data_IF_048328598818
#
_entry.id   IF_048328598818
#
_cell.length_a   1.000
_cell.length_b   1.000
_cell.length_c   1.000
_cell.angle_alpha   90.00
_cell.angle_beta   90.00
_cell.angle_gamma   90.00
#
_symmetry.space_group_name_H-M   'P 1'
#
loop_
_entity.id
_entity.type
_entity.pdbx_description
1 polymer ?
#
# COMPACT_ATOMS: atom_id res chain seq x y z
N UNK A 1 -3.04 -43.21 -1.48
CA UNK A 1 -4.03 -42.78 -1.84
C UNK A 1 -4.42 -41.22 -0.71
N UNK A 2 -3.95 -41.03 0.93
CA UNK A 2 -4.55 -40.53 1.86
C UNK A 2 -3.23 -38.93 0.87
N UNK A 3 -1.50 -38.99 0.96
CA UNK A 3 -0.58 -38.86 0.35
C UNK A 3 -0.15 -38.03 -0.85
N UNK A 4 -1.54 -38.94 -1.82
CA UNK A 4 -1.16 -38.53 -3.62
C UNK A 4 -2.04 -37.19 -3.17
N UNK A 5 -3.02 -37.11 -2.50
CA UNK A 5 -3.96 -35.85 -2.29
C UNK A 5 -3.80 -35.30 -1.87
N UNK A 6 -2.28 -35.17 -0.34
CA UNK A 6 -1.68 -34.35 -0.06
C UNK A 6 -0.79 -33.19 -0.91
N UNK A 7 -0.25 -34.22 -1.59
CA UNK A 7 1.10 -33.90 -2.90
C UNK A 7 0.16 -32.88 -4.05
N UNK A 8 -0.83 -33.35 -4.51
CA UNK A 8 -1.81 -32.50 -5.57
C UNK A 8 -2.16 -31.33 -5.15
N UNK A 9 -2.28 -31.50 -3.64
CA UNK A 9 -2.95 -29.97 -3.22
C UNK A 9 -2.08 -29.00 -2.81
N UNK A 10 -0.64 -29.39 -2.68
CA UNK A 10 0.67 -28.80 -2.71
C UNK A 10 0.85 -28.34 -3.42
N UNK A 11 0.57 -29.03 -4.88
CA UNK A 11 1.08 -28.85 -6.16
C UNK A 11 -0.02 -27.87 -6.97
N UNK A 12 -1.24 -27.90 -6.47
CA UNK A 12 -2.13 -26.95 -6.81
C UNK A 12 -1.62 -25.60 -6.19
N UNK A 13 -1.42 -25.25 -5.32
CA UNK A 13 -1.55 -24.47 -4.36
C UNK A 13 0.09 -23.23 -4.88
N UNK A 14 1.07 -24.78 -5.54
CA UNK A 14 2.78 -23.73 -5.60
C UNK A 14 2.04 -23.19 -7.34
N UNK A 15 1.34 -23.32 -7.90
CA UNK A 15 0.94 -23.40 -9.17
C UNK A 15 0.04 -21.98 -9.58
N UNK A 16 -1.19 -21.70 -8.61
CA UNK A 16 -1.82 -20.63 -8.17
C UNK A 16 -1.07 -18.86 -7.61
N UNK A 17 0.29 -19.16 -6.56
CA UNK A 17 0.94 -18.26 -6.75
C UNK A 17 2.16 -17.55 -7.46
N UNK A 18 2.63 -19.07 -8.20
CA UNK A 18 3.90 -18.69 -9.58
C UNK A 18 2.97 -18.26 -10.87
N UNK A 19 1.81 -17.27 -11.08
CA UNK A 19 1.38 -17.06 -12.08
C UNK A 19 1.25 -15.27 -11.97
N UNK A 20 1.26 -15.30 -10.65
CA UNK A 20 1.27 -13.67 -10.41
C UNK A 20 2.67 -13.02 -10.33
N UNK A 21 3.27 -12.32 -12.15
CA UNK A 21 4.26 -12.05 -11.79
C UNK A 21 4.40 -11.07 -10.34
N UNK A 22 6.06 -11.20 -10.09
CA UNK A 22 6.18 -10.29 -8.49
C UNK A 22 5.63 -8.89 -8.58
N UNK A 23 6.47 -8.40 -10.05
CA UNK A 23 5.83 -6.61 -10.44
C UNK A 23 4.51 -6.14 -9.97
N UNK A 24 3.94 -7.09 -10.20
CA UNK A 24 2.34 -7.07 -9.80
C UNK A 24 1.89 -6.23 -8.26
N UNK A 25 2.72 -7.43 -7.20
CA UNK A 25 2.45 -7.62 -6.26
C UNK A 25 3.06 -6.44 -5.65
N UNK A 26 3.95 -5.77 -5.83
CA UNK A 26 4.70 -4.66 -5.55
C UNK A 26 3.61 -3.33 -5.80
N UNK A 27 3.59 -3.33 -6.76
CA UNK A 27 2.01 -2.30 -7.13
C UNK A 27 1.05 -2.46 -6.48
N UNK A 28 0.27 -3.56 -5.90
CA UNK A 28 -0.38 -3.79 -4.97
C UNK A 28 -0.29 -3.59 -3.81
N UNK A 29 1.30 -3.85 -2.83
CA UNK A 29 1.61 -3.75 -1.49
C UNK A 29 2.10 -2.19 -1.61
N UNK A 30 1.97 -0.85 -2.76
CA UNK A 30 2.33 0.13 -1.91
C UNK A 30 1.07 0.80 -1.71
N UNK A 31 -0.07 0.57 -2.05
CA UNK A 31 -1.52 1.49 -2.04
C UNK A 31 -2.12 1.60 -0.33
N UNK A 32 -1.30 1.05 0.54
CA UNK A 32 -1.71 0.81 1.62
C UNK A 32 -1.39 1.69 2.47
N UNK A 33 -1.39 3.03 2.82
CA UNK A 33 -1.44 3.84 3.78
C UNK A 33 -2.04 5.02 4.03
N UNK A 34 -3.34 5.01 4.53
CA UNK A 34 -3.62 6.22 5.87
C UNK A 34 -4.67 5.56 6.57
N UNK A 35 -4.45 5.74 7.97
CA UNK A 35 -5.54 5.92 9.51
C UNK A 35 -4.91 7.37 8.57
N UNK A 36 -6.04 7.74 8.48
CA UNK A 36 -6.30 9.54 9.15
C UNK A 36 -7.33 9.70 10.24
N UNK A 37 -6.34 9.66 11.25
CA UNK A 37 -7.18 10.70 12.15
C UNK A 37 -7.66 12.03 11.52
N UNK A 38 -7.93 12.81 11.74
CA UNK A 38 -9.12 13.89 11.01
C UNK A 38 -8.69 14.78 12.11
N UNK A 39 -7.71 15.24 12.03
CA UNK A 39 -6.57 16.92 12.25
C UNK A 39 -7.44 17.85 11.23
N UNK A 40 -8.54 18.57 11.53
CA UNK A 40 -8.23 19.55 10.42
C UNK A 40 -7.00 20.37 10.78
N UNK A 41 -6.47 20.25 9.26
CA UNK A 41 -5.22 20.54 8.86
C UNK A 41 -5.86 22.22 8.77
N UNK A 42 -5.69 23.12 9.39
CA UNK A 42 -5.42 24.30 8.55
C UNK A 42 -4.48 24.30 7.49
N UNK A 43 -5.05 25.20 6.39
CA UNK A 43 -4.33 25.70 5.59
C UNK A 43 -3.00 26.23 5.38
N UNK A 44 -2.11 25.91 6.03
CA UNK A 44 -1.00 26.57 6.45
C UNK A 44 -0.13 26.36 4.97
N UNK A 45 -0.03 27.53 4.47
CA UNK A 45 0.94 28.00 3.47
C UNK A 45 2.66 26.79 3.68
N UNK A 46 2.84 26.25 3.06
CA UNK A 46 4.09 25.29 3.71
C UNK A 46 4.79 26.54 2.92
N UNK A 47 5.80 27.10 4.04
CA UNK A 47 6.82 27.42 4.31
C UNK A 47 7.82 27.70 3.51
N UNK A 48 7.88 27.53 1.73
CA UNK A 48 9.37 27.22 0.87
C UNK A 48 10.24 27.59 1.20
N UNK A 49 10.43 28.60 2.22
CA UNK A 49 11.99 29.05 2.55
C UNK A 49 12.94 28.36 3.39
N UNK A 50 12.75 27.48 3.94
CA UNK A 50 13.43 26.33 4.19
C UNK A 50 13.69 24.58 3.61
N UNK A 51 13.23 24.49 2.44
CA UNK A 51 13.54 22.82 2.24
C UNK A 51 15.29 22.23 2.32
N UNK A 52 15.34 21.47 2.77
CA UNK A 52 17.12 20.84 2.84
C UNK A 52 16.92 20.30 1.40
N UNK A 53 18.57 20.60 1.42
CA UNK A 53 19.57 19.47 0.04
C UNK A 53 18.51 18.44 0.11
N UNK A 54 18.53 17.43 0.93
CA UNK A 54 17.53 15.84 1.02
C UNK A 54 16.40 16.38 0.70
N UNK A 55 15.56 16.81 1.01
CA UNK A 55 14.41 17.09 0.88
C UNK A 55 13.84 17.28 -0.42
N UNK A 56 14.97 18.21 -1.05
CA UNK A 56 14.89 19.01 -2.55
C UNK A 56 15.20 17.92 -3.46
N UNK A 57 15.77 16.64 -3.45
CA UNK A 57 16.40 15.45 -3.75
C UNK A 57 15.49 14.51 -3.94
N UNK A 58 14.58 14.29 -2.64
CA UNK A 58 13.41 13.71 -2.74
C UNK A 58 12.25 13.96 -3.47
N UNK A 59 11.67 15.15 -3.51
CA UNK A 59 11.18 15.88 -4.33
C UNK A 59 11.37 15.47 -5.83
N UNK A 60 12.49 16.08 -6.25
CA UNK A 60 12.87 15.53 -7.75
C UNK A 60 12.79 13.74 -8.00
N UNK A 61 12.99 13.27 -7.12
CA UNK A 61 13.27 12.10 -7.66
C UNK A 61 11.41 11.59 -7.86
N UNK A 62 10.68 12.24 -6.85
CA UNK A 62 9.22 11.68 -7.35
C UNK A 62 8.50 12.57 -8.43
N UNK A 63 9.18 13.71 -8.74
CA UNK A 63 9.19 13.94 -9.75
C UNK A 63 9.33 13.49 -10.74
N UNK A 64 10.32 13.03 -11.44
CA UNK A 64 11.02 11.81 -12.24
C UNK A 64 10.54 10.74 -12.38
N UNK A 65 9.91 10.29 -11.19
CA UNK A 65 9.19 8.92 -10.89
C UNK A 65 7.85 9.34 -11.59
N UNK A 66 7.05 10.25 -11.54
CA UNK A 66 5.44 10.55 -12.31
C UNK A 66 5.66 10.43 -13.60
N UNK A 67 7.46 10.26 -14.33
CA UNK A 67 6.99 10.51 -16.06
C UNK A 67 8.27 9.14 -16.52
N UNK A 68 8.45 8.46 -15.53
CA UNK A 68 9.17 7.17 -15.45
C UNK A 68 8.36 6.29 -16.71
N UNK A 69 9.74 5.51 -17.77
CA UNK A 69 8.63 4.58 -18.60
C UNK A 69 8.60 3.63 -17.72
N UNK A 70 8.92 3.43 -16.59
CA UNK A 70 8.30 2.06 -16.40
C UNK A 70 6.68 2.36 -15.42
N UNK A 71 5.97 1.76 -15.53
CA UNK A 71 4.54 2.04 -15.25
C UNK A 71 4.57 1.98 -13.60
N UNK A 72 5.06 0.98 -13.10
CA UNK A 72 4.96 0.13 -11.51
C UNK A 72 5.65 1.84 -10.73
N UNK A 73 7.14 2.53 -11.39
CA UNK A 73 7.42 3.50 -10.96
C UNK A 73 6.74 4.56 -10.83
N UNK A 74 5.75 4.91 -11.72
CA UNK A 74 4.85 6.02 -11.57
C UNK A 74 3.60 5.91 -10.78
N UNK A 75 3.36 4.85 -10.62
CA UNK A 75 2.16 4.21 -9.44
C UNK A 75 3.05 4.26 -8.21
N UNK A 76 4.09 3.70 -7.71
CA UNK A 76 4.94 4.32 -6.22
C UNK A 76 4.71 6.07 -6.19
N UNK A 77 5.22 6.72 -7.23
CA UNK A 77 5.20 8.03 -7.10
C UNK A 77 3.88 8.71 -6.62
N UNK A 78 2.75 8.47 -7.31
CA UNK A 78 1.50 8.60 -7.10
C UNK A 78 0.98 8.44 -5.80
N UNK A 79 1.59 7.15 -5.12
CA UNK A 79 1.02 6.56 -3.73
C UNK A 79 2.17 7.54 -2.96
N UNK A 80 3.40 8.41 -2.77
CA UNK A 80 4.35 9.10 -1.95
C UNK A 80 3.49 10.63 -2.28
N UNK A 81 2.86 10.85 -3.03
CA UNK A 81 2.09 12.20 -3.34
C UNK A 81 1.24 11.99 -2.38
N UNK A 82 0.35 11.18 -2.32
CA UNK A 82 -1.34 10.71 -1.75
C UNK A 82 -0.44 10.66 0.14
N UNK A 83 0.59 9.61 0.51
CA UNK A 83 0.82 9.81 1.84
C UNK A 83 1.68 10.89 2.63
N UNK A 84 2.38 11.18 1.67
CA UNK A 84 3.06 12.71 2.28
C UNK A 84 2.60 14.29 1.46
N UNK A 85 1.28 14.04 1.15
CA UNK A 85 0.31 14.80 1.16
C UNK A 85 1.07 16.11 0.18
N UNK A 86 1.44 15.71 -0.99
CA UNK A 86 2.14 16.40 -1.90
C UNK A 86 1.21 17.35 -3.05
N UNK A 87 0.62 17.84 -2.95
CA UNK A 87 -0.72 18.24 -3.31
C UNK A 87 -0.24 19.15 -4.25
N UNK A 88 1.55 19.80 -4.62
CA UNK A 88 1.55 20.56 -5.74
C UNK A 88 1.72 19.90 -6.99
N UNK A 89 1.69 18.46 -6.52
CA UNK A 89 1.99 17.88 -7.76
C UNK A 89 0.73 17.01 -8.09
N UNK A 90 -0.24 17.25 -7.40
CA UNK A 90 -1.79 16.83 -8.42
C UNK A 90 -1.87 17.52 -9.74
N UNK A 91 -1.46 18.40 -10.21
CA UNK A 91 -2.01 18.47 -11.80
C UNK A 91 -1.26 17.58 -12.47
N UNK A 92 0.55 17.13 -12.19
CA UNK A 92 0.49 15.87 -13.52
C UNK A 92 0.45 14.06 -12.47
N UNK A 93 -0.30 13.85 -11.55
CA UNK A 93 -1.55 13.07 -11.35
C UNK A 93 -2.42 12.88 -12.22
N UNK A 94 -3.05 14.45 -11.81
CA UNK A 94 -4.01 14.56 -12.97
C UNK A 94 -4.05 13.96 -14.39
N UNK A 95 -2.81 14.42 -14.73
CA UNK A 95 -3.13 14.02 -16.31
C UNK A 95 -2.49 12.20 -16.60
N UNK A 96 -2.20 11.40 -15.83
CA UNK A 96 -1.89 10.06 -15.37
C UNK A 96 -3.29 9.42 -15.79
N UNK A 97 -4.33 10.52 -15.44
CA UNK A 97 -5.74 9.86 -15.36
C UNK A 97 -6.11 9.08 -16.98
N UNK A 98 -4.86 9.45 -17.70
CA UNK A 98 -4.69 9.57 -19.12
C UNK A 98 -3.23 8.17 -19.77
N UNK A 99 -3.01 7.87 -18.33
CA UNK A 99 -1.81 6.99 -18.92
C UNK A 99 -2.15 5.38 -19.52
N UNK A 100 -1.37 4.75 -20.69
CA UNK A 100 -1.19 3.76 -21.40
C UNK A 100 -1.39 2.75 -20.25
N UNK A 101 -1.11 2.67 -19.56
CA UNK A 101 -1.33 1.79 -18.41
C UNK A 101 -2.67 1.80 -17.54
N UNK A 102 -3.42 1.12 -17.35
CA UNK A 102 -4.52 0.66 -16.90
C UNK A 102 -4.15 1.16 -15.28
N UNK A 103 -3.09 0.49 -14.33
CA UNK A 103 -2.78 0.56 -13.19
C UNK A 103 -2.31 2.02 -12.76
N UNK A 104 -1.96 2.80 -13.57
CA UNK A 104 -1.49 3.83 -13.20
C UNK A 104 -2.83 5.19 -13.35
N UNK A 105 -3.51 4.85 -14.47
CA UNK A 105 -4.65 5.32 -14.82
C UNK A 105 -5.93 5.26 -13.11
N UNK A 106 -5.87 3.82 -12.73
CA UNK A 106 -6.54 3.28 -11.30
C UNK A 106 -5.72 4.20 -9.91
N UNK A 107 -4.55 4.36 -10.18
CA UNK A 107 -3.86 4.81 -8.92
C UNK A 107 -4.24 6.52 -9.18
N UNK A 108 -4.31 7.17 -10.05
CA UNK A 108 -3.86 8.00 -10.46
C UNK A 108 -5.82 8.70 -9.77
N UNK A 109 -6.51 8.00 -10.65
CA UNK A 109 -8.02 8.14 -9.63
C UNK A 109 -8.38 8.13 -8.29
N UNK A 110 -7.82 6.91 -8.10
CA UNK A 110 -7.85 7.18 -6.26
C UNK A 110 -6.83 8.17 -5.37
N UNK A 111 -5.73 8.58 -5.88
CA UNK A 111 -5.43 9.84 -5.28
C UNK A 111 -6.05 11.45 -5.38
N UNK A 112 -6.67 11.43 -6.59
CA UNK A 112 -7.61 12.11 -6.64
C UNK A 112 -8.62 12.42 -5.63
N UNK A 113 -8.88 11.11 -5.25
CA UNK A 113 -10.55 10.93 -4.48
C UNK A 113 -9.88 11.28 -2.70
N UNK A 114 -8.24 10.72 -2.94
CA UNK A 114 -7.82 10.36 -1.26
C UNK A 114 -7.56 12.02 -1.23
N UNK A 115 -6.87 12.59 -1.61
CA UNK A 115 -6.64 14.05 -1.74
C UNK A 115 -7.74 15.09 -1.98
N UNK A 116 -8.65 14.37 -1.95
CA UNK A 116 -9.69 15.48 -2.73
C UNK A 116 -10.02 16.57 -3.83
N UNK A 117 -8.93 16.50 -4.49
CA UNK A 117 -8.29 17.34 -5.57
C UNK A 117 -9.58 17.65 -6.52
N UNK A 118 -10.22 18.20 -5.79
CA UNK A 118 -11.52 19.38 -6.80
C UNK A 118 -11.12 19.47 -8.27
N UNK A 119 -10.13 20.40 -8.30
CA UNK A 119 -10.08 20.72 -10.15
C UNK A 119 -10.13 19.32 -10.84
N UNK A 120 -9.88 18.29 -10.55
CA UNK A 120 -10.21 16.90 -11.64
C UNK A 120 -11.17 16.45 -11.85
N UNK A 121 -12.23 17.08 -11.26
CA UNK A 121 -13.92 16.24 -11.55
C UNK A 121 -14.17 16.48 -12.85
N UNK A 122 -13.49 17.18 -14.04
CA UNK A 122 -13.76 17.17 -15.32
C UNK A 122 -13.37 16.11 -15.78
N UNK A 123 -12.05 15.69 -15.11
CA UNK A 123 -11.12 14.65 -15.87
C UNK A 123 -11.45 12.92 -14.80
N UNK A 124 -12.16 13.31 -14.33
CA UNK A 124 -12.77 12.03 -13.62
C UNK A 124 -14.17 11.76 -14.45
N UNK A 125 -15.08 12.58 -14.64
CA UNK A 125 -16.08 12.50 -15.51
C UNK A 125 -15.81 11.95 -17.26
N UNK A 126 -14.51 12.17 -17.42
CA UNK A 126 -14.40 10.93 -18.50
C UNK A 126 -13.57 9.82 -18.03
N UNK A 127 -13.04 9.59 -17.19
CA UNK A 127 -12.37 8.44 -16.15
C UNK A 127 -13.77 7.35 -15.92
N UNK A 128 -15.00 7.97 -15.86
CA UNK A 128 -16.00 7.17 -15.24
C UNK A 128 -16.78 6.54 -16.77
N UNK A 129 -16.06 6.86 -17.66
CA UNK A 129 -16.33 5.90 -19.49
C UNK A 129 -15.25 5.56 -20.05
N UNK A 130 -13.81 4.79 -18.84
CA UNK A 130 -12.82 4.29 -19.50
C UNK A 130 -12.77 3.03 -19.77
N UNK A 131 -12.31 2.25 -21.00
CA UNK A 131 -12.54 1.20 -21.48
C UNK A 131 -12.34 -0.12 -20.15
N UNK A 132 -11.70 0.10 -19.04
CA UNK A 132 -11.32 -0.57 -17.83
C UNK A 132 -12.15 -0.25 -16.45
N UNK A 133 -13.17 -1.28 -16.18
CA UNK A 133 -14.03 -1.02 -14.85
C UNK A 133 -13.33 -1.04 -13.53
N UNK A 134 -11.80 -1.08 -13.49
CA UNK A 134 -11.16 -0.98 -12.25
C UNK A 134 -10.97 0.33 -12.21
N UNK A 135 -10.50 0.98 -13.28
CA UNK A 135 -10.19 2.52 -13.26
C UNK A 135 -11.88 3.24 -13.25
N UNK A 136 -13.00 3.04 -13.73
CA UNK A 136 -14.26 3.56 -13.53
C UNK A 136 -15.10 3.15 -11.88
N UNK A 137 -14.25 2.20 -11.38
CA UNK A 137 -14.74 1.93 -10.24
C UNK A 137 -13.62 2.89 -9.26
N UNK A 138 -12.43 3.29 -9.22
CA UNK A 138 -12.04 4.06 -8.58
C UNK A 138 -12.16 5.38 -9.28
N UNK A 139 -12.55 6.09 -10.33
CA UNK A 139 -13.26 7.07 -10.75
C UNK A 139 -14.56 7.56 -10.12
N UNK A 140 -15.29 6.47 -9.84
CA UNK A 140 -16.54 6.30 -9.03
C UNK A 140 -16.42 6.68 -7.60
N UNK A 141 -15.39 5.85 -6.59
CA UNK A 141 -15.02 6.69 -5.64
C UNK A 141 -14.22 8.29 -5.60
N UNK A 142 -13.51 8.17 -6.09
CA UNK A 142 -12.89 9.88 -6.43
C UNK A 142 -14.09 10.95 -6.22
N UNK A 143 -14.96 10.61 -7.41
CA UNK A 143 -16.00 11.58 -7.35
C UNK A 143 -17.35 11.25 -6.11
N UNK A 144 -16.81 10.24 -5.80
CA UNK A 144 -18.04 9.80 -4.29
C UNK A 144 -16.94 10.88 -2.94
N UNK A 145 -15.94 11.24 -3.40
CA UNK A 145 -15.40 11.60 -2.22
C UNK A 145 -15.29 13.33 -2.29
N UNK A 146 -15.00 13.42 -3.61
CA UNK A 146 -15.85 14.74 -4.35
C UNK A 146 -17.00 15.69 -4.07
N UNK A 147 -18.07 14.74 -3.01
CA UNK A 147 -18.92 15.08 -2.40
C UNK A 147 -20.38 14.45 -3.61
N UNK A 148 -20.43 13.84 -4.87
CA UNK A 148 -20.82 13.25 -5.99
C UNK A 148 -21.29 11.39 -4.89
N UNK A 149 -21.60 11.36 -3.68
CA UNK A 149 -22.19 10.06 -2.76
C UNK A 149 -22.80 9.29 -3.80
N UNK A 150 -23.56 9.53 -4.98
CA UNK A 150 -24.08 8.31 -6.16
C UNK A 150 -23.29 7.32 -6.23
N UNK A 151 -22.39 7.61 -6.56
CA UNK A 151 -21.19 7.28 -7.34
C UNK A 151 -20.59 5.82 -6.39
N UNK A 152 -20.52 5.97 -5.14
CA UNK A 152 -20.38 4.85 -4.56
C UNK A 152 -21.09 3.69 -4.46
N UNK A 153 -22.37 3.81 -5.15
CA UNK A 153 -22.94 2.81 -5.86
C UNK A 153 -22.11 1.82 -6.72
N UNK A 154 -21.11 2.52 -7.63
CA UNK A 154 -21.11 1.80 -8.83
C UNK A 154 -19.70 0.67 -7.78
N UNK A 155 -18.89 1.07 -6.72
CA UNK A 155 -18.25 0.81 -5.70
C UNK A 155 -19.06 -0.46 -5.16
N UNK A 156 -19.80 -0.27 -4.74
CA UNK A 156 -20.78 -1.18 -4.27
C UNK A 156 -21.12 -2.66 -4.90
N UNK A 157 -21.46 -2.34 -6.42
CA UNK A 157 -22.04 -3.22 -7.13
C UNK A 157 -20.64 -3.73 -7.79
N UNK A 158 -19.87 -3.28 -7.95
CA UNK A 158 -18.17 -4.08 -7.87
C UNK A 158 -17.66 -4.85 -7.35
N UNK A 159 -18.00 -5.22 -5.97
CA UNK A 159 -18.09 -6.42 -5.26
C UNK A 159 -18.59 -7.80 -5.74
N UNK A 160 -19.37 -7.76 -6.73
CA UNK A 160 -20.20 -8.88 -6.93
C UNK A 160 -19.90 -8.77 -8.76
N UNK A 161 -18.79 -8.74 -8.84
CA UNK A 161 -18.19 -8.98 -10.26
C UNK A 161 -17.31 -9.56 -10.86
N UNK A 162 -17.56 -10.47 -12.46
CA UNK A 162 -17.65 -11.74 -12.66
C UNK A 162 -15.51 -11.73 -12.63
N UNK A 163 -15.17 -10.58 -12.77
CA UNK A 163 -13.76 -10.66 -13.02
C UNK A 163 -13.57 -10.39 -11.15
N UNK A 164 -12.27 -11.12 -11.11
CA UNK A 164 -11.57 -11.24 -9.72
C UNK A 164 -10.72 -10.32 -9.44
N UNK A 165 -10.57 -9.43 -10.44
CA UNK A 165 -9.69 -8.56 -9.94
C UNK A 165 -10.22 -7.04 -9.78
N UNK A 166 -11.24 -6.97 -10.47
CA UNK A 166 -12.33 -5.83 -10.33
C UNK A 166 -12.98 -6.48 -8.80
N UNK A 167 -12.92 -7.49 -8.30
CA UNK A 167 -13.99 -7.62 -6.70
C UNK A 167 -12.66 -7.01 -6.02
N UNK A 168 -11.36 -7.97 -6.51
CA UNK A 168 -10.69 -7.37 -5.26
C UNK A 168 -10.48 -5.82 -5.11
N UNK A 169 -10.58 -5.07 -5.88
CA UNK A 169 -9.89 -3.56 -6.42
C UNK A 169 -11.32 -2.95 -5.58
N UNK A 170 -12.37 -3.54 -5.59
CA UNK A 170 -13.17 -2.95 -5.03
C UNK A 170 -13.74 -3.06 -3.51
N UNK A 171 -13.46 -4.31 -2.88
CA UNK A 171 -13.06 -4.83 -1.70
C UNK A 171 -12.27 -3.89 -0.96
N UNK A 172 -11.23 -3.47 -1.42
CA UNK A 172 -10.00 -2.44 -1.97
C UNK A 172 -10.79 -1.23 -1.23
N UNK A 173 -11.51 -0.64 -2.25
CA UNK A 173 -11.76 0.96 -2.38
C UNK A 173 -12.88 0.52 -1.08
N UNK A 174 -13.81 -0.39 -1.00
CA UNK A 174 -14.98 -0.22 -0.03
C UNK A 174 -14.24 -0.12 1.44
N UNK A 175 -13.01 -0.86 1.83
CA UNK A 175 -11.90 -0.66 3.20
C UNK A 175 -11.53 0.79 2.98
N UNK A 176 -11.49 1.69 1.83
CA UNK A 176 -10.97 3.28 1.84
C UNK A 176 -12.33 4.01 1.82
N UNK A 177 -13.03 3.52 1.97
CA UNK A 177 -14.93 4.59 2.01
C UNK A 177 -14.86 4.88 3.29
N UNK A 178 -14.05 4.18 4.74
CA UNK A 178 -14.15 4.36 6.01
C UNK A 178 -15.84 4.32 6.43
N UNK A 179 -16.72 3.45 5.46
CA UNK A 179 -18.14 3.12 5.64
C UNK A 179 -18.26 2.25 6.29
N UNK A 180 -18.60 2.09 7.57
CA UNK A 180 -18.79 0.69 8.10
C UNK A 180 -20.12 -0.34 7.84
N UNK A 181 -20.78 0.82 6.90
CA UNK A 181 -21.92 0.14 5.80
C UNK A 181 -21.82 -1.25 4.95
N UNK A 182 -20.45 -0.68 4.72
CA UNK A 182 -19.69 -2.27 3.75
C UNK A 182 -19.32 -3.14 4.37
N UNK A 183 -19.03 -3.23 5.97
CA UNK A 183 -19.00 -4.37 6.31
C UNK A 183 -19.19 -5.84 5.65
N UNK A 184 -21.09 -5.54 5.72
CA UNK A 184 -21.63 -6.54 5.01
C UNK A 184 -21.51 -7.36 4.30
N UNK A 185 -20.82 -6.65 2.99
CA UNK A 185 -20.54 -6.62 1.53
C UNK A 185 -19.61 -7.35 1.49
N UNK A 186 -18.13 -6.80 2.68
CA UNK A 186 -16.94 -7.38 2.61
C UNK A 186 -17.28 -8.74 3.40
N UNK A 187 -17.42 -9.21 4.07
CA UNK A 187 -18.06 -10.21 5.12
C UNK A 187 -18.39 -11.24 3.67
N UNK A 188 -19.36 -10.93 2.83
CA UNK A 188 -19.89 -11.80 1.71
C UNK A 188 -18.88 -11.86 0.96
N UNK A 189 -18.02 -11.28 0.44
CA UNK A 189 -17.05 -11.25 -0.31
C UNK A 189 -15.91 -11.87 -0.22
N UNK A 190 -15.70 -12.45 1.10
CA UNK A 190 -14.97 -12.93 1.74
C UNK A 190 -15.14 -14.94 2.30
N UNK A 191 -16.34 -14.46 2.14
CA UNK A 191 -16.96 -16.25 2.41
C UNK A 191 -17.82 -16.61 1.23
N UNK A 192 -17.74 -15.98 0.17
CA UNK A 192 -18.12 -16.63 -1.13
C UNK A 192 -17.15 -17.36 -2.02
N UNK A 193 -18.04 -18.76 -2.15
CA UNK A 193 -17.15 -19.88 -2.46
C UNK A 193 -16.18 -19.99 -4.15
N UNK A 194 -16.96 -18.71 -4.67
CA UNK A 194 -16.44 -18.43 -5.88
C UNK A 194 -15.60 -17.08 -5.99
N UNK A 195 -15.20 -16.77 -4.72
CA UNK A 195 -14.28 -15.71 -4.47
C UNK A 195 -12.44 -16.00 -4.97
N UNK A 196 -11.89 -15.40 -5.36
CA UNK A 196 -10.23 -16.36 -5.39
C UNK A 196 -9.74 -15.64 -4.17
N UNK A 197 -8.83 -16.58 -4.06
CA UNK A 197 -8.00 -15.90 -2.34
C UNK A 197 -7.47 -14.42 -2.18
N UNK A 198 -7.24 -13.87 -3.57
CA UNK A 198 -6.78 -12.39 -3.78
C UNK A 198 -8.11 -11.76 -3.13
N UNK A 199 -8.97 -12.11 -3.48
CA UNK A 199 -10.19 -11.84 -3.32
C UNK A 199 -10.81 -11.42 -1.46
N UNK A 200 -10.51 -12.94 -0.69
CA UNK A 200 -10.64 -13.23 0.31
C UNK A 200 -9.54 -12.33 1.11
N UNK A 201 -8.79 -12.04 1.03
CA UNK A 201 -7.67 -11.54 1.57
C UNK A 201 -7.77 -10.03 1.51
N UNK A 202 -8.22 -9.70 0.14
CA UNK A 202 -8.36 -8.04 -0.33
C UNK A 202 -9.46 -7.34 0.96
N UNK A 203 -10.55 -8.43 1.42
CA UNK A 203 -12.17 -8.19 1.78
C UNK A 203 -11.36 -8.09 3.35
N UNK A 204 -10.80 -9.43 3.30
CA UNK A 204 -10.47 -9.16 4.78
C UNK A 204 -9.29 -8.11 5.72
N UNK A 205 -8.60 -7.33 4.72
CA UNK A 205 -8.25 -6.08 4.84
C UNK A 205 -8.97 -5.03 5.37
N UNK A 206 -9.94 -4.70 4.37
CA UNK A 206 -10.59 -3.90 4.34
C UNK A 206 -11.36 -3.80 5.52
N UNK A 207 -11.58 -5.20 5.78
CA UNK A 207 -12.59 -5.16 6.97
C UNK A 207 -11.73 -4.84 9.10
N UNK A 208 -10.54 -5.38 8.56
CA UNK A 208 -9.21 -4.64 9.37
C UNK A 208 -9.65 -3.05 9.56
N UNK A 209 -8.96 -2.65 7.90
CA UNK A 209 -9.49 -1.34 8.48
C UNK A 209 -10.40 -0.59 8.53
N UNK A 210 -11.93 -1.10 8.90
CA UNK A 210 -13.11 -0.77 9.39
C UNK A 210 -13.21 -0.87 10.60
N UNK A 211 -12.44 -1.60 11.27
CA UNK A 211 -12.15 -1.60 12.36
C UNK A 211 -13.00 -3.23 12.89
N UNK A 212 -13.06 -4.24 11.86
CA UNK A 212 -13.72 -5.47 12.55
C UNK A 212 -12.87 -6.82 13.17
N UNK A 213 -12.74 -6.52 14.52
CA UNK A 213 -11.86 -7.57 14.98
C UNK A 213 -12.43 -9.29 14.66
N UNK A 214 -13.28 -9.09 13.86
CA UNK A 214 -14.13 -10.64 13.65
C UNK A 214 -12.93 -11.33 12.91
N UNK A 215 -11.60 -10.55 12.06
CA UNK A 215 -11.00 -11.11 10.94
C UNK A 215 -10.33 -11.13 12.17
N UNK A 216 -9.53 -11.23 13.46
CA UNK A 216 -8.00 -11.33 14.11
C UNK A 216 -7.71 -12.78 13.92
N UNK A 217 -8.62 -13.73 14.19
CA UNK A 217 -8.25 -15.54 13.88
C UNK A 217 -7.75 -15.93 12.83
N UNK A 218 -8.60 -15.11 11.69
CA UNK A 218 -7.89 -15.33 10.45
C UNK A 218 -6.78 -14.61 9.47
N UNK A 219 -6.66 -13.29 10.47
CA UNK A 219 -5.34 -12.17 9.68
C UNK A 219 -3.92 -13.67 10.59
N UNK A 220 -4.51 -13.81 11.95
CA UNK A 220 -3.15 -14.69 12.74
C UNK A 220 -2.97 -16.00 12.34
N UNK A 221 -3.81 -16.44 11.40
CA UNK A 221 -3.26 -17.88 10.62
C UNK A 221 -2.47 -17.62 9.45
N UNK A 222 -2.58 -16.60 8.63
CA UNK A 222 -2.30 -16.02 7.61
C UNK A 222 -0.57 -15.31 7.82
N UNK A 223 -0.46 -14.68 8.87
CA UNK A 223 0.84 -13.88 9.54
C UNK A 223 1.37 -15.71 10.28
N UNK A 224 1.20 -16.80 10.38
CA UNK A 224 1.73 -17.84 10.61
C UNK A 224 1.78 -19.19 9.21
N UNK A 225 1.93 -18.48 8.09
CA UNK A 225 1.90 -19.28 6.77
C UNK A 225 3.32 -19.22 7.01
N UNK A 226 3.71 -20.68 5.88
CA UNK A 226 5.05 -20.86 5.84
C UNK A 226 5.60 -20.10 4.49
N UNK A 227 4.67 -19.39 3.86
CA UNK A 227 5.54 -18.49 2.68
C UNK A 227 5.43 -17.17 3.33
N UNK A 228 7.08 -16.41 3.25
CA UNK A 228 6.93 -15.09 3.66
C UNK A 228 6.39 -13.97 2.94
N UNK A 229 5.82 -14.04 1.74
CA UNK A 229 4.78 -13.26 1.13
C UNK A 229 3.65 -13.49 1.78
N UNK A 230 3.14 -14.29 2.24
CA UNK A 230 1.58 -14.63 3.04
C UNK A 230 1.66 -13.86 4.16
N UNK A 231 2.83 -14.09 4.95
CA UNK A 231 3.50 -13.59 6.38
C UNK A 231 2.97 -11.60 5.80
N UNK A 232 3.71 -11.63 5.42
CA UNK A 232 3.94 -9.95 4.91
C UNK A 232 2.83 -9.22 4.53
N UNK A 233 1.80 -9.82 3.97
CA UNK A 233 0.65 -9.33 3.73
C UNK A 233 -0.42 -9.95 4.53
N UNK A 234 -0.47 -10.81 5.80
CA UNK A 234 -1.10 -10.69 7.00
C UNK A 234 -0.73 -9.70 7.90
N UNK A 235 0.47 -9.10 8.07
CA UNK A 235 1.20 -8.07 8.80
C UNK A 235 0.74 -6.77 8.60
N UNK A 236 0.86 -6.31 6.97
CA UNK A 236 0.11 -5.14 6.73
C UNK A 236 -1.67 -4.89 7.09
N UNK A 237 -2.60 -6.28 7.09
CA UNK A 237 -3.59 -6.49 7.37
C UNK A 237 -4.18 -6.40 8.66
N UNK A 238 -2.90 -6.76 9.66
CA UNK A 238 -3.25 -6.75 11.17
C UNK A 238 -2.71 -5.42 11.60
N UNK A 239 -1.75 -4.90 10.95
CA UNK A 239 -1.31 -3.34 11.07
C UNK A 239 -2.75 -2.45 10.59
N UNK A 240 -3.27 -2.47 9.93
CA UNK A 240 -4.70 -1.70 9.47
C UNK A 240 -5.99 -2.21 10.53
N UNK A 241 -5.78 -3.34 11.57
CA UNK A 241 -6.70 -3.04 12.60
C UNK A 241 -6.37 -2.14 13.47
N UNK A 242 -5.27 -1.58 13.85
CA UNK A 242 -4.62 -1.02 14.53
C UNK A 242 -4.94 -0.93 16.41
N UNK A 243 -5.48 -2.33 16.82
CA UNK A 243 -6.17 -2.35 17.81
C UNK A 243 -4.51 -3.15 19.47
N UNK A 244 -4.36 -3.35 19.87
CA UNK A 244 -2.93 -4.30 20.83
C UNK A 244 -2.76 -5.03 20.90
N UNK A 245 -3.95 -6.04 20.38
CA UNK A 245 -3.43 -7.79 19.96
C UNK A 245 -2.81 -7.34 19.11
N UNK A 246 -3.39 -6.43 17.54
CA UNK A 246 -2.90 -6.36 16.53
C UNK A 246 -0.97 -5.69 16.59
N UNK A 247 -0.93 -4.85 17.60
CA UNK A 247 0.54 -4.50 18.17
C UNK A 247 1.10 -5.43 18.68
N UNK A 248 0.59 -6.69 19.67
CA UNK A 248 1.08 -7.65 20.29
C UNK A 248 1.69 -8.45 19.10
N UNK A 249 1.11 -8.98 18.01
CA UNK A 249 0.78 -9.91 17.02
C UNK A 249 2.24 -9.26 15.89
N UNK A 250 2.48 -8.00 15.63
CA UNK A 250 3.08 -7.44 14.69
C UNK A 250 4.67 -7.71 15.41
N UNK A 251 4.74 -7.31 16.98
CA UNK A 251 5.84 -7.52 17.56
C UNK A 251 6.70 -8.96 17.72
N UNK A 252 5.63 -10.11 17.91
CA UNK A 252 6.04 -11.05 17.53
C UNK A 252 6.72 -11.32 16.52
N UNK A 253 6.56 -10.55 15.22
CA UNK A 253 7.47 -11.03 13.95
C UNK A 253 8.64 -9.56 13.93
N UNK A 254 8.90 -9.05 14.59
CA UNK A 254 10.19 -9.22 14.98
C UNK A 254 11.24 -9.65 14.51
N UNK A 255 10.98 -11.16 15.12
CA UNK A 255 12.03 -12.39 15.30
C UNK A 255 11.70 -13.68 14.23
N UNK A 256 10.74 -13.13 13.35
CA UNK A 256 10.96 -14.29 12.07
C UNK A 256 12.10 -14.06 11.54
N UNK A 257 12.23 -15.66 10.58
CA UNK A 257 13.72 -15.91 10.14
C UNK A 257 13.73 -14.99 8.89
N UNK A 258 12.35 -14.09 8.15
CA UNK A 258 12.82 -13.80 6.87
C UNK A 258 13.15 -12.44 7.29
N UNK A 259 14.44 -11.95 6.78
CA UNK A 259 14.22 -10.23 7.10
C UNK A 259 13.04 -8.84 6.02
N UNK A 260 12.71 -9.77 5.08
CA UNK A 260 11.30 -8.36 4.68
C UNK A 260 10.71 -9.13 5.50
N UNK A 261 10.27 -10.25 6.20
CA UNK A 261 8.97 -10.22 7.24
C UNK A 261 8.87 -9.63 8.86
N UNK A 262 10.56 -9.10 9.04
CA UNK A 262 10.91 -8.42 10.01
C UNK A 262 10.38 -6.87 9.71
N UNK A 263 11.09 -6.59 8.81
CA UNK A 263 11.14 -5.36 8.72
C UNK A 263 9.71 -4.71 7.55
N UNK A 264 9.26 -5.25 7.38
CA UNK A 264 7.67 -5.39 7.06
C UNK A 264 6.86 -5.10 9.28
N UNK A 265 6.97 -6.07 9.37
CA UNK A 265 6.41 -5.96 11.16
C UNK A 265 6.84 -4.40 11.52
N UNK A 266 8.42 -3.96 11.81
CA UNK A 266 8.83 -2.77 11.71
C UNK A 266 8.03 -1.74 11.03
N UNK A 267 7.76 -1.58 10.12
CA UNK A 267 6.84 -0.69 9.14
C UNK A 267 5.58 -0.92 9.77
N UNK A 268 4.73 -1.62 10.36
CA UNK A 268 3.64 -1.70 10.60
C UNK A 268 3.34 -1.22 12.03
N UNK A 269 4.27 -1.52 13.13
CA UNK A 269 4.44 -1.16 14.03
C UNK A 269 5.17 0.54 14.30
N UNK A 270 5.63 0.93 13.35
CA UNK A 270 6.03 2.22 12.91
C UNK A 270 4.92 3.53 12.99
N UNK A 271 3.85 2.75 11.89
CA UNK A 271 2.81 3.59 11.63
C UNK A 271 1.48 3.79 13.02
N UNK A 272 1.70 2.79 13.56
CA UNK A 272 1.54 2.48 15.12
C UNK A 272 1.52 3.50 16.21
N UNK A 273 2.73 4.14 15.92
CA UNK A 273 3.19 4.79 16.35
C UNK A 273 4.19 4.24 17.42
N UNK A 274 4.72 2.79 17.47
CA UNK A 274 5.71 2.02 18.15
C UNK A 274 6.68 1.41 17.67
N UNK A 275 7.82 2.46 18.06
CA UNK A 275 9.43 2.04 18.06
C UNK A 275 10.07 0.67 18.52
N UNK A 276 9.28 -0.10 18.79
CA UNK A 276 9.74 -1.51 18.82
C UNK A 276 10.63 -2.22 17.74
N UNK A 277 10.01 -1.99 16.93
CA UNK A 277 10.79 -2.35 15.28
C UNK A 277 12.34 -1.65 15.05
N UNK A 278 12.63 -0.61 16.05
CA UNK A 278 13.66 0.34 15.38
C UNK A 278 15.33 -0.25 15.04
N UNK A 279 15.09 -1.54 16.37
CA UNK A 279 16.41 -2.05 16.36
C UNK A 279 16.80 -3.32 15.41
N UNK A 280 15.88 -3.33 14.60
CA UNK A 280 15.60 -4.56 13.72
C UNK A 280 16.00 -3.86 12.17
N UNK A 281 14.94 -2.64 12.37
CA UNK A 281 15.77 -1.84 10.84
C UNK A 281 17.33 -1.34 10.73
N UNK A 282 17.65 -0.69 12.38
CA UNK A 282 18.87 -0.25 12.21
C UNK A 282 20.18 -1.47 12.16
N UNK A 283 19.58 -2.48 12.50
CA UNK A 283 20.74 -3.39 12.18
C UNK A 283 20.34 -3.81 10.45
N UNK A 284 19.61 -4.11 9.89
CA UNK A 284 19.47 -4.57 8.69
C UNK A 284 20.51 -3.41 7.44
N UNK A 285 20.59 -2.13 8.19
CA UNK A 285 20.94 -1.00 7.33
C UNK A 285 22.11 -0.43 8.20
N UNK A 286 23.09 -0.87 9.18
CA UNK A 286 24.20 -0.72 9.43
C UNK A 286 24.92 -2.00 9.06
N UNK A 287 24.39 -3.34 9.27
CA UNK A 287 25.25 -4.29 8.94
C UNK A 287 25.47 -4.50 7.41
N UNK A 288 24.16 -4.09 6.75
CA UNK A 288 23.77 -4.07 5.24
C UNK A 288 23.48 -5.96 5.00
N UNK A 289 22.63 -5.90 6.23
CA UNK A 289 21.75 -7.60 5.59
C UNK A 289 21.25 -7.80 4.55
N UNK A 290 21.33 -6.95 3.32
CA UNK A 290 21.19 -7.43 1.81
C UNK A 290 22.11 -7.96 1.41
N UNK A 291 23.79 -8.16 2.22
CA UNK A 291 24.55 -8.33 1.10
C UNK A 291 24.47 -9.90 0.88
N UNK A 292 24.83 -10.41 -0.35
CA UNK A 292 24.54 -11.59 -0.40
C UNK A 292 23.15 -12.18 -0.59
N UNK A 293 22.10 -11.53 -0.28
CA UNK A 293 20.86 -11.98 -1.54
C UNK A 293 20.76 -11.37 -2.39
N UNK A 294 20.20 -12.36 -3.47
CA UNK A 294 20.10 -12.01 -5.19
C UNK A 294 19.58 -10.27 -5.44
N UNK A 295 19.28 -9.74 -6.46
CA UNK A 295 19.07 -8.45 -6.37
C UNK A 295 17.72 -8.14 -6.21
N UNK A 296 16.73 -8.91 -6.26
CA UNK A 296 15.50 -8.68 -6.16
C UNK A 296 14.72 -8.56 -4.46
N UNK A 297 15.90 -9.87 -3.92
CA UNK A 297 15.78 -9.71 -2.49
C UNK A 297 16.37 -8.75 -2.13
N UNK A 298 17.73 -8.22 -2.40
CA UNK A 298 17.90 -7.35 -1.68
C UNK A 298 16.78 -5.93 -1.94
N UNK A 299 16.28 -5.48 -3.33
CA UNK A 299 16.40 -4.92 -3.57
C UNK A 299 14.76 -4.71 -2.72
N UNK A 300 13.60 -5.78 -2.41
CA UNK A 300 12.75 -5.34 -1.92
C UNK A 300 12.88 -5.58 -0.23
N UNK A 301 14.07 -6.22 0.48
CA UNK A 301 14.27 -5.81 2.05
C UNK A 301 14.86 -3.91 1.93
N UNK A 302 15.34 -3.69 0.82
CA UNK A 302 15.96 -2.03 1.18
C UNK A 302 14.87 -1.16 0.81
N UNK A 303 13.68 -1.37 0.61
CA UNK A 303 12.53 -0.55 0.13
C UNK A 303 11.79 -1.09 1.26
N UNK A 304 11.76 -1.72 1.97
CA UNK A 304 11.26 -2.37 3.43
C UNK A 304 11.71 -1.16 4.10
N UNK A 305 12.90 -1.62 4.39
CA UNK A 305 13.59 -0.79 5.10
C UNK A 305 13.93 0.90 5.33
N UNK A 306 13.45 1.20 3.79
CA UNK A 306 13.70 2.53 3.64
C UNK A 306 12.25 3.04 4.08
N UNK A 307 10.91 2.63 3.98
CA UNK A 307 9.60 2.47 4.53
C UNK A 307 9.56 2.48 5.61
N UNK A 308 10.28 1.45 6.13
CA UNK A 308 9.70 1.21 7.98
C UNK A 308 10.94 2.58 8.43
N UNK A 309 11.91 2.82 8.48
CA UNK A 309 12.71 4.60 8.53
C UNK A 309 11.97 5.33 8.73
N UNK A 310 10.84 5.55 7.11
CA UNK A 310 9.77 6.96 7.23
C UNK A 310 8.74 6.74 8.41
N UNK A 311 8.39 5.51 8.82
CA UNK A 311 7.35 5.34 9.57
C UNK A 311 7.92 5.27 11.13
N UNK A 312 9.11 4.77 11.50
CA UNK A 312 9.69 5.22 12.83
C UNK A 312 10.43 6.72 12.92
N UNK A 313 11.13 7.22 12.37
CA UNK A 313 11.44 8.58 11.99
C UNK A 313 12.25 8.92 13.20
N UNK A 314 13.22 8.22 13.83
CA UNK A 314 14.51 8.46 14.80
C UNK A 314 15.62 9.20 13.71
N UNK A 315 16.52 9.80 14.62
CA UNK A 315 17.79 9.88 13.95
C UNK A 315 18.60 9.31 13.58
N UNK A 316 18.59 8.45 14.55
CA UNK A 316 19.28 6.86 14.27
C UNK A 316 19.10 6.15 13.40
N UNK A 317 17.93 6.04 12.82
CA UNK A 317 17.53 5.77 11.27
C UNK A 317 17.83 6.78 10.21
N UNK A 318 17.18 7.77 10.19
CA UNK A 318 17.49 8.89 9.43
C UNK A 318 18.49 9.04 8.34
N UNK A 319 19.57 8.89 9.04
CA UNK A 319 20.43 9.20 8.97
C UNK A 319 21.29 8.63 7.63
N UNK A 320 20.88 7.28 7.31
CA UNK A 320 20.68 6.26 6.10
C UNK A 320 20.14 7.18 4.90
N UNK A 321 19.10 7.57 5.31
CA UNK A 321 18.31 7.76 4.22
C UNK A 321 19.05 8.54 3.04
N UNK A 322 20.09 9.50 2.91
CA UNK A 322 20.92 9.97 2.30
C UNK A 322 21.53 8.77 1.15
N UNK A 323 22.07 8.30 1.74
CA UNK A 323 22.61 6.70 0.65
C UNK A 323 21.53 5.90 0.07
N UNK A 324 20.14 6.30 1.01
CA UNK A 324 19.54 4.98 0.45
C UNK A 324 18.85 6.06 -1.10
N UNK A 325 18.96 7.44 -1.01
CA UNK A 325 18.39 8.29 -1.90
C UNK A 325 19.04 8.08 -3.63
N UNK A 326 20.49 7.44 -2.85
CA UNK A 326 21.67 7.38 -4.21
C UNK A 326 21.62 5.96 -4.55
N UNK A 327 20.39 4.87 -4.01
CA UNK A 327 20.62 3.36 -4.51
C UNK A 327 20.77 3.38 -5.80
N UNK A 328 20.79 2.17 -6.52
CA UNK A 328 20.68 1.71 -7.65
C UNK A 328 19.40 1.50 -8.48
N UNK A 329 18.84 1.01 -7.39
CA UNK A 329 17.46 0.86 -7.64
C UNK A 329 16.40 2.00 -7.38
N UNK A 330 15.59 2.04 -8.64
CA UNK A 330 14.69 3.24 -8.68
C UNK A 330 13.42 3.30 -7.24
N UNK A 331 13.72 1.74 -7.10
CA UNK A 331 11.50 1.43 -6.19
C UNK A 331 12.75 2.00 -4.60
N UNK A 332 13.90 1.65 -4.35
CA UNK A 332 14.47 2.03 -3.09
C UNK A 332 14.80 3.38 -3.12
N UNK A 333 15.12 4.56 -4.19
CA UNK A 333 14.92 5.52 -4.26
C UNK A 333 13.54 6.25 -3.89
N UNK A 334 12.86 5.65 -4.45
CA UNK A 334 11.37 6.35 -4.54
C UNK A 334 11.01 6.23 -3.01
N UNK A 335 11.32 4.84 -2.53
CA UNK A 335 10.73 4.39 -0.54
C UNK A 335 11.38 5.64 0.04
N UNK A 336 12.82 5.81 -0.29
CA UNK A 336 13.83 6.91 0.52
C UNK A 336 13.35 8.30 0.66
N UNK A 337 12.90 8.50 -0.42
CA UNK A 337 12.07 9.58 -0.79
C UNK A 337 10.68 9.75 -0.27
N UNK A 338 9.70 8.87 -0.05
CA UNK A 338 8.80 9.10 0.94
C UNK A 338 9.10 9.38 2.64
N UNK A 339 10.20 8.24 3.08
CA UNK A 339 10.87 8.32 3.72
C UNK A 339 11.16 9.89 4.25
N UNK A 340 11.97 10.56 3.38
CA UNK A 340 12.57 11.46 4.05
C UNK A 340 11.39 12.57 3.94
N UNK A 341 10.31 12.85 3.32
CA UNK A 341 9.06 13.60 3.09
C UNK A 341 8.30 13.45 4.30
N UNK A 342 8.00 12.34 4.89
CA UNK A 342 7.21 11.63 5.73
C UNK A 342 7.94 12.26 7.48
N UNK A 343 9.40 11.94 7.48
CA UNK A 343 9.92 12.38 8.80
C UNK A 343 9.70 13.65 8.84
N UNK A 344 9.49 14.96 8.02
CA UNK A 344 9.35 16.44 8.54
C UNK A 344 8.06 16.36 8.67
N UNK A 345 6.89 15.41 8.54
CA UNK A 345 6.39 15.78 8.96
C UNK A 345 5.49 15.45 10.23
N UNK A 346 6.06 14.55 11.11
CA UNK A 346 6.24 13.68 12.10
C UNK A 346 7.21 15.27 13.34
#
# INVERSE_FOLDING_TARGET
MKNELKKARTQKHKKIIASIPYTLLFAYMAIFVLGCETSQTSSGNLDTTNITPTQSQALQIIQNALVDEDSLARVNAVEVIVTTGQIKFMPQVQRLLRDKFTPVRFAAALAIGDLRYSPAKSSLSQSLKDEDINVIVAAAYAMGRLGSTKYFEIVRKAIDNDDQTVRANAAFILGRMEDRNSLKLLKWAQEDKDSSDKVRLQALEARARLGDDEVLPRLWAIVYSAYADDRIMGIRAIGALATSKARDILITKLDDDILEVRLAAAEQLGKLGNRTGEMEVLEAVEKNLTTGLDREASERANVLAALAIGEICTPELTKFLPNLLKNESKFVRIAAAKAVLQCKMK
#
